data_IF_101827607686
#
_entry.id   IF_101827607686
#
_cell.length_a   1.000
_cell.length_b   1.000
_cell.length_c   1.000
_cell.angle_alpha   90.00
_cell.angle_beta   90.00
_cell.angle_gamma   90.00
#
_symmetry.space_group_name_H-M   'P 1'
#
loop_
_entity.id
_entity.type
_entity.pdbx_description
1 polymer ?
#
# COMPACT_ATOMS: atom_id res chain seq x y z
N UNK A 1 -7.36 -68.68 32.75
CA UNK A 1 -8.74 -69.06 32.85
C UNK A 1 -8.82 -68.65 31.08
N UNK A 2 -8.56 -68.92 29.65
CA UNK A 2 -8.69 -70.66 29.23
C UNK A 2 -10.30 -70.60 29.34
N UNK A 3 -11.15 -70.85 27.98
CA UNK A 3 -10.93 -71.77 26.52
C UNK A 3 -11.40 -71.55 25.61
N UNK A 4 -10.55 -72.07 24.37
CA UNK A 4 -10.88 -72.45 23.00
C UNK A 4 -12.46 -71.87 22.29
N UNK A 5 -12.24 -71.17 21.03
CA UNK A 5 -11.66 -71.95 19.58
C UNK A 5 -12.79 -72.90 19.41
N UNK A 6 -13.74 -72.75 17.91
CA UNK A 6 -13.73 -73.74 16.66
C UNK A 6 -13.81 -73.17 15.54
N UNK A 7 -12.88 -74.00 14.83
CA UNK A 7 -13.13 -73.89 13.36
C UNK A 7 -14.32 -74.22 12.56
N UNK A 8 -14.80 -73.49 11.24
CA UNK A 8 -15.25 -74.86 10.56
C UNK A 8 -15.26 -74.53 8.81
N UNK A 9 -13.79 -75.38 8.43
CA UNK A 9 -13.64 -75.39 6.84
C UNK A 9 -14.76 -75.59 5.62
N UNK A 10 -15.29 -74.80 5.09
CA UNK A 10 -15.81 -75.97 4.14
C UNK A 10 -15.21 -75.49 2.35
N UNK A 11 -14.99 -76.72 1.95
CA UNK A 11 -14.06 -76.82 0.56
C UNK A 11 -14.77 -76.72 -0.67
N UNK A 12 -13.39 -76.23 -1.21
CA UNK A 12 -14.01 -75.87 -2.83
C UNK A 12 -15.23 -76.32 -3.65
N UNK A 13 -15.43 -75.95 -5.03
CA UNK A 13 -14.65 -76.56 -6.00
C UNK A 13 -14.72 -75.09 -7.09
N UNK A 14 -13.72 -75.62 -8.08
CA UNK A 14 -12.97 -74.93 -8.89
C UNK A 14 -13.86 -74.60 -10.20
N UNK A 15 -12.98 -73.40 -11.32
CA UNK A 15 -12.92 -73.17 -12.45
C UNK A 15 -14.51 -72.93 -12.99
N UNK A 16 -14.50 -71.85 -13.70
CA UNK A 16 -14.23 -71.58 -15.58
C UNK A 16 -14.06 -70.18 -15.48
N UNK A 17 -13.24 -69.43 -15.87
CA UNK A 17 -13.27 -68.17 -16.24
C UNK A 17 -14.36 -67.03 -17.01
N UNK A 18 -14.55 -66.10 -17.30
CA UNK A 18 -14.72 -64.69 -17.93
C UNK A 18 -14.03 -63.92 -17.70
N UNK A 19 -13.33 -63.25 -19.02
CA UNK A 19 -12.97 -62.32 -19.65
C UNK A 19 -12.80 -60.94 -18.82
N UNK A 20 -11.98 -60.44 -18.58
CA UNK A 20 -11.84 -58.86 -18.77
C UNK A 20 -12.44 -57.95 -20.04
N UNK A 21 -13.88 -57.27 -19.73
CA UNK A 21 -14.16 -56.37 -20.63
C UNK A 21 -14.13 -54.88 -20.41
N UNK A 22 -13.20 -54.00 -20.07
CA UNK A 22 -13.51 -52.37 -20.19
C UNK A 22 -14.21 -52.30 -20.91
N UNK A 23 -15.16 -50.65 -20.41
CA UNK A 23 -15.95 -50.64 -21.30
C UNK A 23 -15.09 -49.69 -22.99
N UNK A 24 -15.08 -50.46 -24.11
CA UNK A 24 -14.53 -49.47 -25.50
C UNK A 24 -15.13 -48.11 -25.35
N UNK A 25 -14.37 -47.27 -25.30
CA UNK A 25 -14.91 -45.66 -25.21
C UNK A 25 -14.68 -45.77 -27.17
N UNK A 26 -16.28 -46.12 -27.62
CA UNK A 26 -16.74 -45.89 -28.89
C UNK A 26 -16.96 -44.28 -29.40
N UNK A 27 -16.38 -43.49 -29.92
CA UNK A 27 -16.72 -42.25 -29.92
C UNK A 27 -17.66 -41.92 -30.52
N UNK A 28 -18.35 -40.43 -29.74
CA UNK A 28 -19.11 -39.55 -29.98
C UNK A 28 -18.83 -38.80 -30.35
N UNK A 29 -18.95 -38.47 -32.16
CA UNK A 29 -18.54 -37.21 -32.73
C UNK A 29 -18.99 -35.95 -32.00
N UNK A 30 -18.52 -35.49 -31.25
CA UNK A 30 -19.03 -33.96 -30.53
C UNK A 30 -18.37 -32.84 -31.27
N UNK A 31 -19.39 -32.41 -32.76
CA UNK A 31 -19.48 -31.40 -33.22
C UNK A 31 -20.43 -30.69 -33.10
N UNK A 32 -20.51 -30.54 -31.56
CA UNK A 32 -20.88 -29.61 -30.83
C UNK A 32 -19.97 -27.88 -30.84
N UNK A 33 -20.61 -26.82 -30.42
CA UNK A 33 -19.64 -25.36 -29.98
C UNK A 33 -18.50 -26.05 -28.95
N UNK A 34 -18.50 -27.11 -27.88
CA UNK A 34 -17.69 -27.53 -27.23
C UNK A 34 -16.39 -28.37 -28.21
N UNK A 35 -17.08 -29.38 -28.68
CA UNK A 35 -15.31 -29.52 -29.54
C UNK A 35 -15.02 -28.62 -30.68
N UNK A 36 -15.99 -27.70 -31.10
CA UNK A 36 -14.76 -26.17 -31.98
C UNK A 36 -13.96 -25.48 -30.81
N UNK A 37 -14.68 -25.55 -29.45
CA UNK A 37 -14.04 -24.71 -28.64
C UNK A 37 -12.46 -25.48 -27.88
N UNK A 38 -12.89 -26.51 -27.55
CA UNK A 38 -11.77 -27.69 -27.20
C UNK A 38 -10.58 -28.01 -28.22
N UNK A 39 -10.96 -27.70 -30.10
CA UNK A 39 -9.85 -27.78 -31.07
C UNK A 39 -9.28 -26.61 -31.02
N UNK A 40 -9.54 -25.06 -30.43
CA UNK A 40 -9.11 -24.01 -30.43
C UNK A 40 -8.38 -24.02 -29.39
N UNK A 41 -8.50 -24.53 -28.22
CA UNK A 41 -7.86 -24.80 -26.59
C UNK A 41 -6.06 -25.00 -27.57
N UNK A 42 -5.39 -23.98 -27.02
CA UNK A 42 -3.39 -23.82 -27.22
C UNK A 42 -3.17 -24.14 -25.82
N UNK A 43 -2.13 -24.85 -25.68
CA UNK A 43 -1.64 -24.93 -24.06
C UNK A 43 -0.87 -23.62 -23.78
N UNK A 44 -1.55 -23.23 -22.51
CA UNK A 44 -1.27 -22.27 -21.90
C UNK A 44 0.57 -22.14 -21.99
N UNK A 45 0.83 -20.86 -22.28
CA UNK A 45 2.13 -20.47 -22.24
C UNK A 45 3.29 -21.25 -21.31
N UNK A 46 4.21 -21.16 -21.28
CA UNK A 46 4.91 -22.02 -20.00
C UNK A 46 4.67 -20.36 -18.89
N UNK A 47 4.91 -18.96 -19.30
CA UNK A 47 5.29 -17.76 -18.58
C UNK A 47 3.80 -17.43 -18.32
N UNK A 48 2.64 -17.78 -18.77
CA UNK A 48 1.04 -17.75 -18.05
C UNK A 48 0.75 -16.84 -17.05
N UNK A 49 1.22 -17.95 -15.76
CA UNK A 49 0.60 -18.34 -14.94
C UNK A 49 1.56 -17.33 -14.29
N UNK A 50 2.87 -16.94 -14.40
CA UNK A 50 3.49 -15.97 -13.85
C UNK A 50 3.06 -14.83 -14.57
N UNK A 51 2.31 -14.26 -15.74
CA UNK A 51 2.20 -13.11 -15.89
C UNK A 51 0.55 -12.86 -14.94
N UNK A 52 -0.19 -13.74 -15.14
CA UNK A 52 -1.65 -13.72 -14.53
C UNK A 52 -1.79 -13.54 -12.83
N UNK A 53 -0.78 -14.82 -11.98
CA UNK A 53 -0.63 -14.55 -10.90
C UNK A 53 0.04 -13.59 -10.23
N UNK A 54 -0.71 -13.04 -8.87
CA UNK A 54 0.08 -12.51 -7.72
C UNK A 54 0.85 -12.93 -6.80
N UNK A 55 1.75 -12.90 -6.15
CA UNK A 55 2.69 -13.48 -5.04
C UNK A 55 2.03 -12.93 -3.68
N UNK A 56 1.89 -13.59 -2.55
CA UNK A 56 1.71 -12.85 -1.20
C UNK A 56 3.20 -13.40 -0.23
N UNK A 57 3.47 -12.59 0.81
CA UNK A 57 4.83 -12.81 1.16
C UNK A 57 4.12 -12.13 3.09
N UNK A 58 4.66 -12.57 3.34
CA UNK A 58 4.60 -11.98 5.41
C UNK A 58 6.07 -11.32 5.59
N UNK A 59 6.35 -10.18 5.54
CA UNK A 59 7.50 -9.27 6.03
C UNK A 59 7.39 -8.78 7.63
N UNK A 60 8.98 -8.50 7.68
CA UNK A 60 8.82 -7.97 9.25
C UNK A 60 8.61 -6.05 8.90
N UNK A 61 8.37 -5.46 9.49
CA UNK A 61 8.52 -3.91 9.13
C UNK A 61 7.72 -3.09 10.50
N UNK A 62 7.22 -1.65 9.74
CA UNK A 62 7.22 -0.71 11.50
C UNK A 62 5.43 -1.27 11.86
N UNK A 63 4.23 -1.72 11.24
CA UNK A 63 3.62 -2.14 11.82
C UNK A 63 3.99 -3.78 12.02
N UNK A 64 3.12 -4.36 12.63
CA UNK A 64 2.55 -6.20 13.03
C UNK A 64 2.21 -6.85 11.30
N UNK A 65 2.24 -8.13 11.42
CA UNK A 65 1.33 -8.80 10.47
C UNK A 65 1.78 -7.65 9.07
N UNK A 66 2.47 -7.31 8.35
CA UNK A 66 2.44 -7.28 7.33
C UNK A 66 2.63 -7.85 6.21
N UNK A 67 1.22 -8.03 5.34
CA UNK A 67 1.46 -8.96 4.01
C UNK A 67 1.35 -7.76 3.07
N UNK A 68 2.35 -8.42 2.27
CA UNK A 68 2.53 -7.58 0.64
C UNK A 68 2.18 -8.70 -0.26
N UNK A 69 1.70 -8.40 -1.41
CA UNK A 69 1.22 -8.61 -2.90
C UNK A 69 1.74 -8.18 -3.84
N UNK A 70 2.72 -8.72 -4.75
CA UNK A 70 3.54 -8.51 -5.64
C UNK A 70 3.07 -9.47 -7.15
N UNK A 71 3.41 -8.48 -8.31
CA UNK A 71 3.55 -9.03 -9.45
C UNK A 71 4.46 -8.78 -10.07
N UNK A 72 5.07 -9.57 -11.39
CA UNK A 72 6.05 -9.04 -12.03
C UNK A 72 6.44 -7.61 -12.36
N UNK A 73 5.20 -6.46 -12.33
CA UNK A 73 5.41 -5.33 -12.40
C UNK A 73 5.56 -4.63 -11.20
N UNK A 74 5.48 -5.07 -10.22
CA UNK A 74 6.03 -4.47 -8.78
C UNK A 74 5.30 -4.51 -8.02
N UNK A 75 5.52 -4.72 -6.39
CA UNK A 75 4.05 -4.36 -5.48
C UNK A 75 3.31 -3.45 -5.65
N UNK A 76 2.17 -4.36 -5.35
CA UNK A 76 0.63 -3.79 -6.11
C UNK A 76 -0.36 -3.68 -4.79
N UNK A 77 -0.01 -4.37 -3.50
CA UNK A 77 -0.81 -4.08 -2.39
C UNK A 77 0.14 -4.48 -1.09
N UNK A 78 -0.66 -3.92 0.08
CA UNK A 78 -0.08 -3.83 1.15
C UNK A 78 -0.82 -3.49 2.24
N UNK A 79 -0.83 -4.20 3.40
CA UNK A 79 -2.05 -4.35 4.32
C UNK A 79 -1.14 -4.88 6.10
N UNK A 80 -1.68 -4.29 7.10
CA UNK A 80 -1.19 -4.75 8.59
C UNK A 80 -2.51 -5.15 8.87
N UNK A 81 -1.96 -5.81 10.16
CA UNK A 81 -2.81 -6.64 10.97
C UNK A 81 -4.16 -6.94 10.19
N UNK A 82 -4.26 -7.68 8.86
CA UNK A 82 -5.13 -8.75 8.68
C UNK A 82 -4.59 -9.91 8.39
N UNK A 83 -5.68 -10.65 8.74
CA UNK A 83 -5.23 -12.41 8.46
C UNK A 83 -5.04 -12.74 7.12
N UNK A 84 -4.23 -13.64 6.83
CA UNK A 84 -4.90 -14.64 5.60
C UNK A 84 -6.06 -14.29 4.31
N UNK A 85 -6.89 -14.48 4.89
CA UNK A 85 -8.36 -14.72 4.58
C UNK A 85 -8.89 -13.34 4.08
N UNK A 86 -8.71 -12.60 5.10
CA UNK A 86 -8.98 -11.11 4.88
C UNK A 86 -8.23 -10.62 3.78
N UNK A 87 -6.70 -10.41 3.35
CA UNK A 87 -5.88 -10.02 2.98
C UNK A 87 -6.29 -10.47 1.20
N UNK A 88 -5.85 -11.90 1.35
CA UNK A 88 -6.73 -12.17 -0.27
C UNK A 88 -7.87 -11.99 -1.13
N UNK A 89 -9.12 -12.26 0.29
CA UNK A 89 -10.05 -11.56 -0.48
C UNK A 89 -10.12 -9.65 -1.05
N UNK A 90 -9.48 -9.44 -0.27
CA UNK A 90 -9.23 -7.49 -0.31
C UNK A 90 -8.37 -7.65 -1.41
N UNK A 91 -7.42 -7.97 -1.61
CA UNK A 91 -6.61 -8.22 -2.85
C UNK A 91 -7.46 -8.84 -4.34
N UNK A 92 -7.98 -9.46 -4.36
CA UNK A 92 -9.00 -10.08 -5.34
C UNK A 92 -9.85 -9.17 -5.68
N UNK A 93 -10.25 -8.34 -4.83
CA UNK A 93 -11.93 -7.89 -4.49
C UNK A 93 -11.43 -6.65 -5.74
N UNK A 94 -10.21 -6.37 -5.87
CA UNK A 94 -9.37 -5.21 -5.98
C UNK A 94 -8.80 -5.67 -7.20
N UNK A 95 -8.09 -6.17 -7.65
CA UNK A 95 -7.17 -6.87 -8.79
C UNK A 95 -7.78 -7.89 -10.06
N UNK A 96 -8.65 -8.57 -9.35
CA UNK A 96 -9.48 -9.87 -9.77
C UNK A 96 -8.22 -10.91 -10.13
N UNK A 97 -7.36 -11.40 -9.42
CA UNK A 97 -6.24 -12.05 -9.68
C UNK A 97 -6.37 -13.14 -8.51
N UNK A 98 -5.51 -14.13 -9.06
CA UNK A 98 -5.36 -15.42 -8.11
C UNK A 98 -3.79 -14.92 -7.48
N UNK A 99 -3.71 -15.33 -5.74
CA UNK A 99 -2.73 -14.84 -5.10
C UNK A 99 -2.56 -16.14 -4.17
N UNK A 100 -0.66 -16.01 -4.88
CA UNK A 100 -0.60 -17.39 -3.98
C UNK A 100 0.94 -17.27 -3.08
N UNK A 101 0.86 -17.91 -2.50
CA UNK A 101 1.96 -17.64 -1.98
C UNK A 101 3.99 -17.62 -2.42
N UNK A 102 4.91 -16.95 -1.53
CA UNK A 102 5.76 -16.43 -2.16
C UNK A 102 6.99 -17.24 -0.97
N UNK A 103 7.95 -17.54 -1.22
CA UNK A 103 8.95 -17.46 0.27
C UNK A 103 9.62 -16.48 0.49
N UNK A 104 9.79 -15.56 -0.49
CA UNK A 104 10.59 -14.19 -0.55
C UNK A 104 10.17 -13.37 -0.94
N UNK A 105 10.18 -11.86 -0.13
CA UNK A 105 9.89 -11.10 -0.78
C UNK A 105 10.77 -9.99 -2.26
N UNK A 106 9.97 -9.36 -2.75
CA UNK A 106 10.96 -8.90 -3.50
C UNK A 106 12.18 -7.95 -3.40
N UNK A 107 13.64 -8.30 -3.94
CA UNK A 107 14.52 -7.42 -3.60
C UNK A 107 13.99 -6.40 -3.44
N UNK A 108 15.09 -5.03 -2.46
CA UNK A 108 14.94 -3.84 -1.72
C UNK A 108 13.37 -3.73 -1.24
N UNK A 109 12.42 -4.66 -1.43
CA UNK A 109 11.28 -4.05 -0.37
C UNK A 109 11.27 -3.97 0.95
N UNK A 110 12.18 -4.93 1.73
CA UNK A 110 12.35 -4.27 3.02
C UNK A 110 13.28 -3.19 3.44
N UNK A 111 14.58 -3.01 2.77
CA UNK A 111 14.53 -1.39 2.98
C UNK A 111 14.03 -0.25 2.52
N UNK A 112 13.13 -0.38 1.18
CA UNK A 112 12.01 0.71 1.15
C UNK A 112 11.24 0.98 2.50
N UNK A 113 10.58 -0.06 2.75
CA UNK A 113 9.85 -0.77 3.81
C UNK A 113 10.20 0.29 5.07
N UNK A 114 11.70 -0.04 6.00
CA UNK A 114 12.41 1.11 6.85
C UNK A 114 12.44 2.97 6.17
N UNK A 115 13.63 3.04 4.86
CA UNK A 115 13.23 4.06 4.72
C UNK A 115 12.27 4.90 4.63
N UNK A 116 10.35 4.05 4.48
CA UNK A 116 9.40 5.08 4.20
C UNK A 116 9.65 5.56 2.64
N UNK A 117 10.08 4.69 1.80
CA UNK A 117 9.94 4.90 0.26
C UNK A 117 10.70 4.28 -0.46
N UNK A 118 9.80 3.76 -1.63
CA UNK A 118 9.80 2.95 -2.74
C UNK A 118 11.60 3.19 -2.92
N UNK A 119 12.22 3.67 -3.44
CA UNK A 119 13.85 4.13 -3.92
C UNK A 119 13.53 3.24 -5.39
N UNK A 120 14.37 2.31 -5.45
CA UNK A 120 13.95 1.48 -6.97
C UNK A 120 13.29 0.80 -7.25
N UNK A 121 12.41 0.34 -5.93
CA UNK A 121 11.28 -0.58 -5.96
C UNK A 121 10.23 -0.37 -6.84
N UNK A 122 9.68 -1.12 -7.86
CA UNK A 122 8.64 -0.56 -8.74
C UNK A 122 7.47 -1.04 -7.67
N UNK A 123 6.83 -0.19 -7.88
CA UNK A 123 5.41 -0.12 -7.14
C UNK A 123 3.97 -0.43 -8.54
N UNK A 124 3.15 -1.34 -8.34
CA UNK A 124 2.03 -1.27 -9.22
C UNK A 124 0.88 -0.84 -8.85
N UNK A 125 1.04 0.39 -9.40
CA UNK A 125 -0.19 1.66 -9.29
C UNK A 125 -1.32 1.95 -10.53
N UNK A 126 -1.73 0.51 -11.42
CA UNK A 126 -2.09 0.33 -12.81
C UNK A 126 -3.90 0.14 -11.81
N UNK A 127 -4.76 0.70 -12.42
CA UNK A 127 -5.95 0.79 -12.18
C UNK A 127 -6.16 1.77 -11.44
N UNK A 128 -5.49 2.75 -10.83
CA UNK A 128 -6.16 4.30 -10.25
C UNK A 128 -5.90 5.43 -11.72
N UNK A 129 -6.74 5.97 -11.60
CA UNK A 129 -7.07 6.79 -12.20
C UNK A 129 -5.48 7.70 -12.43
N UNK A 130 -5.14 8.87 -13.30
CA UNK A 130 -4.29 9.77 -13.23
C UNK A 130 -4.09 10.29 -12.15
N UNK A 131 -4.78 11.14 -11.96
CA UNK A 131 -4.73 11.95 -10.68
C UNK A 131 -4.55 11.55 -9.34
N UNK A 132 -5.40 10.02 -9.47
CA UNK A 132 -5.01 9.08 -7.67
C UNK A 132 -3.29 8.77 -7.93
N UNK A 133 -2.75 8.34 -8.99
CA UNK A 133 -1.53 7.79 -9.36
C UNK A 133 -0.77 9.04 -9.08
N UNK A 134 -1.14 10.54 -9.83
CA UNK A 134 -0.39 11.59 -9.51
C UNK A 134 0.01 12.05 -7.75
N UNK A 135 -1.45 11.98 -6.80
CA UNK A 135 -1.67 11.91 -5.69
C UNK A 135 -0.43 11.43 -4.80
N UNK A 136 -1.04 9.93 -5.33
CA UNK A 136 0.17 9.06 -4.51
C UNK A 136 1.57 8.85 -4.86
N UNK A 137 2.40 9.86 -6.12
CA UNK A 137 3.71 10.38 -6.64
C UNK A 137 3.92 10.97 -5.57
N UNK A 138 2.99 12.20 -5.34
CA UNK A 138 2.87 13.42 -4.66
C UNK A 138 3.02 12.91 -3.13
N UNK A 139 3.02 12.55 -2.49
CA UNK A 139 2.48 11.88 -1.43
C UNK A 139 4.49 11.16 -0.93
N UNK A 140 4.42 10.21 -2.18
CA UNK A 140 5.84 9.64 -1.59
C UNK A 140 6.76 10.51 -1.59
N UNK A 141 6.50 11.93 -2.33
CA UNK A 141 7.96 12.87 -2.00
C UNK A 141 8.27 13.65 -0.99
N UNK A 142 7.28 13.21 0.17
CA UNK A 142 7.49 13.78 1.46
C UNK A 142 8.22 13.05 1.94
N UNK A 143 9.12 13.57 2.63
CA UNK A 143 10.50 13.23 3.24
C UNK A 143 10.25 12.75 4.67
N UNK A 144 11.00 11.15 5.11
CA UNK A 144 10.62 10.51 6.68
C UNK A 144 10.65 12.13 7.31
N UNK A 145 10.18 12.18 8.36
CA UNK A 145 10.03 13.04 9.25
C UNK A 145 9.46 14.18 9.21
N UNK A 146 8.75 14.73 7.71
CA UNK A 146 8.04 16.13 7.83
C UNK A 146 6.62 15.65 7.04
N UNK A 147 5.81 16.46 7.14
CA UNK A 147 4.78 16.06 7.09
C UNK A 147 4.08 17.33 5.90
N UNK A 148 2.85 16.99 5.23
CA UNK A 148 2.69 18.08 4.28
C UNK A 148 0.92 17.97 4.35
N UNK A 149 0.06 19.28 4.13
CA UNK A 149 -0.84 19.06 3.95
C UNK A 149 -1.69 18.51 3.01
N UNK A 150 -3.16 17.76 3.27
CA UNK A 150 -3.76 17.64 1.92
C UNK A 150 -3.85 19.09 0.97
N UNK A 151 -4.06 19.85 1.00
CA UNK A 151 -3.79 20.69 -0.28
C UNK A 151 -2.90 20.71 -0.72
N UNK A 152 -1.61 21.06 -0.06
CA UNK A 152 -0.20 20.02 -0.83
C UNK A 152 0.25 19.68 -1.89
N UNK A 153 -0.61 18.17 -1.64
CA UNK A 153 -0.67 16.73 -2.41
C UNK A 153 -1.26 16.84 -3.65
N UNK A 154 -2.97 17.87 -2.92
CA UNK A 154 -3.84 17.87 -4.17
C UNK A 154 -2.71 19.12 -5.51
N UNK A 155 -2.47 20.06 -5.17
CA UNK A 155 -1.64 20.99 -5.76
C UNK A 155 -0.68 20.23 -6.58
N UNK A 156 0.17 20.05 -6.01
CA UNK A 156 1.57 18.98 -6.51
C UNK A 156 0.59 17.67 -7.36
N UNK A 157 0.03 17.24 -7.28
CA UNK A 157 -0.81 15.97 -7.98
C UNK A 157 -1.13 16.94 -9.59
N UNK A 158 -1.36 18.42 -9.37
CA UNK A 158 -2.02 19.12 -10.79
C UNK A 158 -3.43 19.59 -10.79
N UNK A 159 -4.05 19.73 -9.42
CA UNK A 159 -5.21 20.50 -9.10
C UNK A 159 -5.21 20.63 -7.82
N UNK A 160 -4.85 21.75 -7.52
CA UNK A 160 -5.04 22.23 -6.08
C UNK A 160 -6.31 22.69 -5.72
N UNK A 161 -7.84 22.31 -6.16
CA UNK A 161 -8.93 22.40 -5.95
C UNK A 161 -9.61 21.02 -5.46
N UNK A 162 -8.53 20.06 -5.88
CA UNK A 162 -9.24 18.89 -5.46
C UNK A 162 -8.68 18.01 -4.10
N UNK A 163 -8.79 18.94 -2.90
CA UNK A 163 -8.52 18.05 -1.95
C UNK A 163 -9.43 17.32 -1.18
N UNK A 164 -10.36 17.36 -1.71
CA UNK A 164 -11.03 16.10 -0.68
C UNK A 164 -11.23 14.89 -1.68
N UNK A 165 -10.34 14.85 -3.02
CA UNK A 165 -10.70 14.00 -3.81
C UNK A 165 -9.01 13.48 -3.95
N UNK A 166 -8.22 14.10 -3.44
CA UNK A 166 -6.56 14.15 -2.94
C UNK A 166 -6.72 12.85 -1.55
N UNK A 167 -7.61 13.23 -0.50
CA UNK A 167 -7.79 12.43 0.49
C UNK A 167 -8.83 11.13 0.30
N UNK A 168 -9.86 10.83 -0.71
CA UNK A 168 -9.60 9.65 -0.91
C UNK A 168 -8.80 8.78 -1.66
N UNK A 169 -7.92 9.29 -2.51
CA UNK A 169 -7.15 9.00 -2.98
C UNK A 169 -6.06 8.35 -2.07
N UNK A 170 -5.51 9.03 -1.18
CA UNK A 170 -5.22 8.84 0.00
C UNK A 170 -5.32 7.55 1.12
N UNK A 171 -6.68 7.69 1.12
CA UNK A 171 -7.63 6.25 1.75
C UNK A 171 -7.85 5.29 1.62
N UNK A 172 -7.80 5.28 0.05
CA UNK A 172 -7.11 4.18 -0.87
C UNK A 172 -6.12 3.66 -1.12
N UNK A 173 -5.00 4.44 -0.88
CA UNK A 173 -3.87 3.54 -1.16
C UNK A 173 -3.22 2.35 -0.96
N UNK A 174 -2.95 1.65 -2.13
CA UNK A 174 -2.66 0.28 -2.38
C UNK A 174 -1.82 -0.37 -1.56
N UNK A 175 -0.71 0.98 -1.37
CA UNK A 175 0.35 0.37 -0.66
C UNK A 175 1.12 1.24 -0.15
N UNK A 176 0.52 1.44 0.99
CA UNK A 176 0.65 2.21 2.15
C UNK A 176 1.88 2.06 2.90
N UNK A 177 2.75 2.71 3.44
CA UNK A 177 4.36 2.66 4.06
C UNK A 177 5.18 3.08 3.09
N UNK A 178 5.27 2.24 2.31
CA UNK A 178 6.00 2.83 0.53
C UNK A 178 5.54 3.77 -0.18
N UNK A 179 4.23 4.40 0.15
CA UNK A 179 3.98 5.43 -0.79
C UNK A 179 2.94 5.90 0.81
N UNK A 180 4.17 6.90 1.68
CA UNK A 180 3.58 7.41 3.20
C UNK A 180 2.81 8.29 3.38
N UNK A 181 1.31 7.60 3.27
CA UNK A 181 0.09 8.61 3.09
C UNK A 181 -0.05 8.31 4.47
N UNK A 182 0.30 8.39 5.37
CA UNK A 182 0.71 9.00 6.96
C UNK A 182 1.07 10.10 7.44
N UNK A 183 2.53 10.34 6.12
CA UNK A 183 2.37 11.85 6.17
C UNK A 183 1.91 12.94 5.53
N UNK A 184 0.58 12.73 5.20
CA UNK A 184 -0.15 13.85 4.81
C UNK A 184 -1.58 14.06 6.59
N UNK A 185 -1.32 15.42 6.61
CA UNK A 185 -1.79 15.77 7.27
C UNK A 185 -3.43 16.52 7.08
N UNK A 186 -4.10 17.83 7.97
CA UNK A 186 -4.83 18.65 8.29
C UNK A 186 -3.49 19.65 7.72
N UNK A 187 -4.69 20.76 7.31
CA UNK A 187 -3.71 22.46 7.05
C UNK A 187 -3.23 22.71 8.76
N UNK A 188 -3.42 22.76 9.30
CA UNK A 188 -3.08 22.59 10.84
C UNK A 188 -2.24 21.76 11.55
N UNK A 189 -1.52 20.85 10.79
CA UNK A 189 -1.02 19.65 11.04
C UNK A 189 -1.71 18.53 12.03
N UNK A 190 -2.84 19.12 12.30
CA UNK A 190 -3.06 17.96 12.58
C UNK A 190 -3.45 16.52 12.31
N UNK A 191 -3.85 15.46 13.22
CA UNK A 191 -4.09 14.00 12.17
C UNK A 191 -5.08 14.01 11.76
N UNK A 192 -4.92 13.98 10.69
CA UNK A 192 -6.57 13.29 10.08
C UNK A 192 -6.46 11.38 9.67
N UNK A 193 -7.57 11.01 9.02
CA UNK A 193 -7.82 9.52 9.13
C UNK A 193 -6.65 8.77 8.61
N UNK A 194 -6.54 7.71 8.77
CA UNK A 194 -5.45 6.80 7.92
C UNK A 194 -5.86 5.71 7.90
N UNK A 195 -5.42 4.47 6.92
CA UNK A 195 -6.07 3.07 6.29
C UNK A 195 -5.52 2.49 7.53
N UNK A 196 -4.91 2.62 8.50
CA UNK A 196 -4.44 1.79 9.38
C UNK A 196 -5.12 2.43 10.74
N UNK A 197 -5.84 3.44 10.93
CA UNK A 197 -6.02 4.50 12.18
C UNK A 197 -5.24 5.49 12.82
N UNK A 198 -5.95 6.19 13.88
CA UNK A 198 -5.18 7.24 13.69
C UNK A 198 -4.21 7.15 15.02
N UNK A 199 -3.65 5.86 15.77
CA UNK A 199 -2.86 5.60 17.00
C UNK A 199 -2.06 4.78 15.78
N UNK A 200 -1.80 4.07 14.78
CA UNK A 200 -1.07 3.44 13.70
C UNK A 200 -0.55 4.73 13.19
N UNK A 201 -1.06 5.67 12.44
CA UNK A 201 -0.22 7.23 11.66
C UNK A 201 0.35 8.07 13.04
N UNK A 202 0.13 8.03 14.22
CA UNK A 202 0.70 8.39 15.59
C UNK A 202 1.85 7.92 15.83
N UNK A 203 1.34 6.66 15.48
CA UNK A 203 3.30 6.01 15.97
C UNK A 203 4.35 6.10 14.78
N UNK A 204 3.24 6.09 13.66
CA UNK A 204 4.48 6.08 12.46
C UNK A 204 5.21 7.24 12.46
N UNK A 205 4.58 8.37 12.56
CA UNK A 205 5.11 9.78 12.41
C UNK A 205 6.58 10.14 13.94
N UNK A 206 5.96 9.70 15.32
CA UNK A 206 6.54 9.52 16.38
C UNK A 206 7.91 8.65 16.00
N UNK A 207 7.86 7.59 15.20
CA UNK A 207 9.12 6.96 15.06
C UNK A 207 9.71 7.64 13.76
N UNK A 208 8.92 8.28 13.01
CA UNK A 208 9.84 9.35 11.96
C UNK A 208 10.45 10.49 12.98
N UNK A 209 10.73 10.54 13.84
CA UNK A 209 11.39 11.82 14.22
C UNK A 209 10.22 12.98 13.98
N UNK A 210 9.06 12.92 14.53
CA UNK A 210 8.66 13.71 14.38
C UNK A 210 7.98 14.22 15.79
N UNK A 211 8.02 15.55 16.17
CA UNK A 211 7.15 15.79 17.67
C UNK A 211 5.98 16.55 17.30
N UNK A 212 4.96 15.73 17.29
CA UNK A 212 3.48 15.91 17.27
C UNK A 212 3.11 16.61 18.26
N UNK A 213 3.66 16.54 19.40
CA UNK A 213 2.93 18.20 20.73
C UNK A 213 3.40 19.10 20.49
N UNK A 214 4.67 19.34 19.57
CA UNK A 214 4.88 20.55 19.24
C UNK A 214 4.50 21.43 18.23
N UNK A 215 3.79 20.12 16.84
CA UNK A 215 2.49 20.72 15.86
C UNK A 215 1.30 21.03 16.94
N UNK A 216 1.07 20.52 17.44
CA UNK A 216 -0.22 20.59 18.08
C UNK A 216 -0.16 22.05 19.04
N UNK A 217 1.11 21.96 19.57
CA UNK A 217 1.11 23.52 20.47
C UNK A 217 1.09 24.28 19.68
N UNK A 218 1.56 24.21 18.17
CA UNK A 218 1.47 25.08 16.85
C UNK A 218 -0.08 25.41 16.61
N UNK A 219 -0.40 24.36 15.98
CA UNK A 219 -1.56 24.34 16.29
C UNK A 219 -2.96 25.21 17.10
N UNK A 220 -2.94 24.54 18.15
CA UNK A 220 -3.04 25.28 19.40
C UNK A 220 -3.35 27.63 19.51
N UNK A 221 -2.15 27.84 18.89
CA UNK A 221 -1.58 28.86 18.84
C UNK A 221 -2.03 29.71 17.39
N UNK A 222 -2.49 29.15 16.68
CA UNK A 222 -2.65 29.50 15.34
C UNK A 222 -1.80 29.54 14.48
N UNK A 223 -0.49 29.31 15.00
CA UNK A 223 0.59 28.83 13.82
C UNK A 223 0.40 27.84 12.61
N UNK A 224 0.40 28.20 11.67
CA UNK A 224 0.46 27.35 10.94
C UNK A 224 1.77 26.97 9.96
N UNK A 225 2.58 27.88 10.12
CA UNK A 225 4.00 28.12 9.04
C UNK A 225 5.24 28.72 10.38
N UNK A 226 6.31 28.41 10.44
CA UNK A 226 7.71 28.77 10.48
C UNK A 226 8.65 29.88 10.04
N UNK A 227 8.58 30.88 10.17
CA UNK A 227 9.64 31.74 9.35
C UNK A 227 11.27 31.89 10.23
N UNK A 228 12.03 31.98 9.94
CA UNK A 228 13.60 32.43 10.44
C UNK A 228 13.93 34.26 9.74
N UNK A 229 14.04 34.83 11.09
CA UNK A 229 14.45 36.19 10.52
C UNK A 229 15.74 36.30 10.43
N UNK A 230 16.36 35.82 10.73
CA UNK A 230 18.12 35.37 9.79
C UNK A 230 17.95 35.04 8.33
N UNK A 231 17.41 34.23 7.94
CA UNK A 231 17.04 34.28 6.66
C UNK A 231 16.08 34.43 5.43
N UNK A 232 15.62 35.29 5.86
CA UNK A 232 13.66 35.66 5.47
C UNK A 232 13.13 34.44 4.80
N UNK A 233 12.85 33.04 5.57
CA UNK A 233 12.49 31.55 4.93
C UNK A 233 11.27 31.29 4.93
N UNK A 234 10.72 31.00 5.02
CA UNK A 234 8.82 30.38 6.05
C UNK A 234 8.90 28.67 5.20
N UNK A 235 8.34 28.32 5.82
CA UNK A 235 8.36 27.11 5.97
C UNK A 235 6.96 26.23 7.30
N UNK A 236 6.66 24.80 6.58
CA UNK A 236 6.04 24.15 7.00
C UNK A 236 6.63 24.09 8.44
N UNK A 237 6.06 23.67 9.23
CA UNK A 237 6.61 23.32 11.34
C UNK A 237 7.41 22.12 11.47
N UNK A 238 7.29 20.99 10.14
CA UNK A 238 7.95 19.67 10.15
C UNK A 238 8.98 19.75 9.28
N UNK A 239 9.37 21.18 8.23
CA UNK A 239 10.29 21.32 7.73
C UNK A 239 11.60 20.90 7.99
N UNK A 240 12.67 20.15 7.43
CA UNK A 240 14.04 20.20 8.06
C UNK A 240 14.54 21.21 8.44
N UNK A 241 14.13 22.51 7.21
CA UNK A 241 15.18 23.66 7.07
C UNK A 241 14.64 24.56 8.61
N UNK A 242 12.75 24.65 9.17
CA UNK A 242 11.94 24.88 10.40
C UNK A 242 12.60 24.69 11.51
N UNK A 243 12.78 22.75 11.46
CA UNK A 243 13.31 22.42 12.56
C UNK A 243 15.28 22.84 13.15
N UNK A 244 16.21 23.44 12.48
CA UNK A 244 17.11 24.00 12.68
C UNK A 244 17.00 25.27 12.62
N UNK A 245 16.02 26.31 12.88
CA UNK A 245 15.83 27.56 13.38
C UNK A 245 15.70 27.42 14.75
N UNK A 246 16.63 28.52 15.24
CA UNK A 246 16.98 28.59 16.67
C UNK A 246 16.34 29.47 17.02
N UNK A 247 15.34 28.75 18.56
CA UNK A 247 13.91 29.18 19.13
C UNK A 247 13.81 31.13 18.85
N UNK A 248 15.47 31.37 19.13
CA UNK A 248 15.12 33.21 19.43
C UNK A 248 14.72 33.87 17.78
N UNK A 249 15.74 33.50 16.47
CA UNK A 249 15.37 33.68 15.03
C UNK A 249 14.00 33.30 14.46
N UNK A 250 13.00 32.66 15.16
CA UNK A 250 11.71 31.88 15.05
C UNK A 250 10.62 32.44 15.25
N UNK A 251 10.06 32.77 14.00
CA UNK A 251 8.45 33.61 13.80
C UNK A 251 7.41 32.35 13.38
N UNK A 252 6.24 32.67 13.79
CA UNK A 252 5.17 32.01 13.99
C UNK A 252 4.62 32.51 12.94
N UNK A 253 3.14 32.33 11.76
CA UNK A 253 2.56 32.74 11.06
C UNK A 253 1.30 31.90 11.11
N UNK A 254 0.35 32.69 10.76
CA UNK A 254 -1.27 31.71 10.99
C UNK A 254 -1.35 31.31 8.89
N UNK A 255 -0.97 32.74 8.63
CA UNK A 255 -1.09 32.28 6.89
C UNK A 255 0.01 32.74 6.23
N UNK A 256 0.68 31.90 5.09
CA UNK A 256 1.70 32.64 4.12
C UNK A 256 1.81 33.89 3.66
N UNK A 257 0.26 34.35 3.41
CA UNK A 257 0.27 35.98 3.35
C UNK A 257 1.21 36.38 4.04
N UNK A 258 0.74 36.54 5.29
CA UNK A 258 0.89 37.14 6.57
C UNK A 258 2.66 36.84 6.77
N UNK A 259 3.13 35.96 6.08
CA UNK A 259 4.65 36.03 5.97
C UNK A 259 5.56 37.09 5.26
N UNK A 260 4.34 36.76 4.00
CA UNK A 260 5.15 37.34 2.54
C UNK A 260 5.20 38.81 2.97
N UNK A 261 4.07 39.82 3.87
CA UNK A 261 3.94 40.97 4.00
C UNK A 261 4.67 41.24 5.49
N UNK A 262 5.41 40.23 5.51
CA UNK A 262 6.31 40.49 6.48
C UNK A 262 7.69 40.32 6.36
N UNK A 263 8.24 40.05 4.17
CA UNK A 263 9.37 39.98 3.87
C UNK A 263 9.78 38.65 3.92
N UNK A 264 8.94 37.72 4.15
CA UNK A 264 9.37 36.63 4.36
C UNK A 264 8.92 35.51 2.75
N UNK A 265 9.90 34.63 2.17
CA UNK A 265 9.64 34.23 1.32
C UNK A 265 10.13 32.51 0.97
N UNK A 266 8.96 32.12 0.11
CA UNK A 266 8.69 30.62 1.03
C UNK A 266 9.35 29.70 0.28
N UNK A 267 9.74 28.46 1.21
CA UNK A 267 11.16 27.75 1.40
C UNK A 267 10.72 26.72 0.53
N UNK A 268 12.14 26.60 -1.01
CA UNK A 268 12.18 25.42 -1.62
C UNK A 268 11.74 24.62 -1.56
N UNK A 269 12.26 23.72 -0.23
CA UNK A 269 12.39 22.18 0.20
C UNK A 269 11.03 21.98 -0.11
N UNK A 270 10.31 22.97 1.36
CA UNK A 270 8.32 22.13 1.83
C UNK A 270 7.63 22.60 0.87
N UNK A 271 8.12 24.05 0.17
CA UNK A 271 6.83 24.45 -0.82
C UNK A 271 5.65 24.88 0.09
N UNK A 272 5.49 25.45 1.08
CA UNK A 272 4.36 26.11 1.61
C UNK A 272 3.15 26.81 0.35
N UNK A 273 3.73 27.29 -0.42
CA UNK A 273 2.94 27.92 -1.61
C UNK A 273 2.04 27.21 -2.08
N UNK A 274 2.36 25.62 -2.34
CA UNK A 274 1.49 24.32 -2.47
C UNK A 274 0.12 24.29 -1.84
N UNK A 275 0.07 24.80 -0.64
CA UNK A 275 -0.73 24.57 0.41
C UNK A 275 -1.92 25.71 0.60
N UNK A 276 -1.49 26.65 -0.38
CA UNK A 276 -2.81 27.73 -0.29
C UNK A 276 -3.98 27.56 -0.68
N UNK A 277 -5.25 27.65 -0.26
CA UNK A 277 -6.86 27.48 -1.11
C UNK A 277 -6.44 28.43 -2.19
N UNK A 278 -6.73 27.82 -3.50
CA UNK A 278 -6.68 28.55 -4.99
C UNK A 278 -8.04 29.71 -4.69
#
# INVERSE_FOLDING_TARGET
>A
MTHHDTELEHTGPEGTGLEDTGPENTGLEDTGLEGVLAALAADAPPSLLERIVARRVLVPGPLEDLRVAFTDQGVAFLRAGMDERAFTDAFRRRFARPLLPAERPPAGLIPALRGGRPGGLRLDLRGLSAFEAAVLRAAATIPRGQTRPYAWVAARAGNPRAVRAAGSALGRNPVPLLVPCHRVTRSDGTLGQYVFGAAAKERLLRAENVDLDQVAAFARQGVRYLGSDTTGVVCFPTCADARRITPGHRHGFATLADARSQGYRPCLHCRPELAQPA
#
